data_IF_380035798002
#
_entry.id   IF_380035798002
#
_cell.length_a   1.000
_cell.length_b   1.000
_cell.length_c   1.000
_cell.angle_alpha   90.00
_cell.angle_beta   90.00
_cell.angle_gamma   90.00
#
_symmetry.space_group_name_H-M   'P 1'
#
loop_
_entity.id
_entity.type
_entity.pdbx_description
1 polymer ?
#
# COMPACT_ATOMS: atom_id res chain seq x y z
N UNK A 1 -12.01 12.52 -10.93
CA UNK A 1 -11.53 12.48 -12.63
C UNK A 1 -13.07 11.60 -12.95
N UNK A 2 -13.01 11.74 -14.51
CA UNK A 2 -14.37 10.53 -15.05
C UNK A 2 -13.54 9.38 -15.43
N UNK A 3 -14.99 8.74 -15.70
CA UNK A 3 -14.49 7.20 -16.01
C UNK A 3 -15.21 7.03 -17.11
N UNK A 4 -14.23 6.80 -18.20
CA UNK A 4 -15.34 6.34 -19.55
C UNK A 4 -15.72 4.78 -19.82
N UNK A 5 -16.32 4.28 -19.38
CA UNK A 5 -16.83 3.03 -20.18
C UNK A 5 -17.07 2.60 -21.27
N UNK A 6 -16.35 2.08 -21.81
CA UNK A 6 -15.65 1.84 -22.99
C UNK A 6 -17.45 0.66 -23.61
N UNK A 7 -18.05 1.31 -25.01
CA UNK A 7 -18.59 0.15 -25.66
C UNK A 7 -17.64 -0.48 -26.82
N UNK A 8 -18.05 -1.93 -26.80
CA UNK A 8 -17.90 -2.34 -27.55
C UNK A 8 -18.19 -2.65 -28.83
N UNK A 9 -17.59 -2.69 -29.73
CA UNK A 9 -18.50 -2.34 -31.64
C UNK A 9 -17.32 -3.34 -32.10
N UNK A 10 -18.45 -3.96 -33.06
CA UNK A 10 -18.27 -4.77 -34.34
C UNK A 10 -16.89 -4.13 -35.05
N UNK A 11 -15.92 -4.81 -35.60
CA UNK A 11 -14.66 -4.24 -36.17
C UNK A 11 -13.86 -2.52 -35.56
N UNK A 12 -14.30 -2.56 -34.21
CA UNK A 12 -13.83 -1.45 -33.48
C UNK A 12 -11.91 -2.17 -33.27
N UNK A 13 -11.21 -1.35 -33.47
CA UNK A 13 -9.62 -1.19 -33.58
C UNK A 13 -9.63 -1.08 -31.83
N UNK A 14 -8.97 -1.78 -30.75
CA UNK A 14 -8.51 -2.23 -29.78
C UNK A 14 -7.14 -1.04 -29.45
N UNK A 15 -7.78 -0.11 -28.48
CA UNK A 15 -6.85 0.60 -27.67
C UNK A 15 -6.73 0.87 -26.34
N UNK A 16 -5.67 0.69 -25.91
CA UNK A 16 -5.33 0.82 -24.17
C UNK A 16 -6.17 1.14 -23.57
N UNK A 17 -6.81 2.37 -23.90
CA UNK A 17 -7.82 2.84 -22.94
C UNK A 17 -9.14 2.24 -22.97
N UNK A 18 -9.85 1.67 -23.61
CA UNK A 18 -10.77 0.93 -23.37
C UNK A 18 -10.57 0.19 -22.17
N UNK A 19 -9.36 -1.02 -22.17
CA UNK A 19 -9.00 -1.31 -21.40
C UNK A 19 -8.81 -0.99 -19.64
N UNK A 20 -8.10 0.21 -20.02
CA UNK A 20 -7.82 1.16 -18.71
C UNK A 20 -9.06 1.61 -17.69
N UNK A 21 -9.98 2.17 -18.78
CA UNK A 21 -11.00 2.55 -18.00
C UNK A 21 -12.25 1.75 -18.08
N UNK A 22 -12.06 0.73 -18.50
CA UNK A 22 -12.95 -0.58 -17.82
C UNK A 22 -12.41 -1.29 -16.04
N UNK A 23 -11.01 -1.69 -16.29
CA UNK A 23 -10.36 -1.63 -15.15
C UNK A 23 -10.96 -0.63 -14.03
N UNK A 24 -10.50 1.18 -14.35
CA UNK A 24 -10.68 2.26 -13.30
C UNK A 24 -12.31 1.95 -13.16
N UNK A 25 -13.19 1.52 -14.03
CA UNK A 25 -14.69 1.03 -13.78
C UNK A 25 -15.43 0.25 -12.45
N UNK A 26 -13.84 -1.19 -12.68
CA UNK A 26 -14.61 -2.33 -11.81
C UNK A 26 -13.92 -1.65 -10.47
N UNK A 27 -12.89 -1.47 -10.08
CA UNK A 27 -12.01 -0.76 -9.30
C UNK A 27 -13.37 -0.10 -8.60
N UNK A 28 -14.00 1.25 -9.25
CA UNK A 28 -14.70 1.74 -8.90
C UNK A 28 -16.12 1.53 -8.14
N UNK A 29 -16.27 0.04 -8.79
CA UNK A 29 -17.67 -0.25 -8.47
C UNK A 29 -17.05 -1.27 -7.03
N UNK A 30 -16.60 -1.62 -6.98
CA UNK A 30 -15.85 -2.36 -5.66
C UNK A 30 -15.41 -1.68 -4.59
N UNK A 31 -15.17 -0.04 -4.72
CA UNK A 31 -15.15 1.09 -3.95
C UNK A 31 -16.40 1.38 -3.46
N UNK A 32 -17.64 1.58 -3.96
CA UNK A 32 -18.80 1.46 -4.06
C UNK A 32 -19.16 0.80 -3.31
N UNK A 33 -19.54 -0.46 -3.33
CA UNK A 33 -19.86 -1.95 -2.70
C UNK A 33 -19.48 -1.90 -1.30
N UNK A 34 -17.98 -1.75 -1.11
CA UNK A 34 -17.24 -1.41 0.06
C UNK A 34 -18.06 -0.34 1.10
N UNK A 35 -18.15 0.76 0.47
CA UNK A 35 -18.70 1.98 0.92
C UNK A 35 -20.40 1.58 1.72
N UNK A 36 -20.79 0.88 1.13
CA UNK A 36 -22.50 0.53 1.45
C UNK A 36 -21.99 -0.15 2.84
N UNK A 37 -21.05 -1.00 2.83
CA UNK A 37 -21.01 -1.41 4.48
C UNK A 37 -19.80 -1.17 5.16
N UNK A 38 -18.69 -0.31 5.00
CA UNK A 38 -18.24 0.78 6.22
C UNK A 38 -17.99 2.08 5.66
N UNK A 39 -17.65 2.90 6.73
CA UNK A 39 -17.22 4.39 6.01
C UNK A 39 -16.38 4.64 5.44
N UNK A 40 -15.58 3.78 6.17
CA UNK A 40 -13.65 4.16 5.78
C UNK A 40 -13.12 2.71 4.92
N UNK A 41 -13.13 2.06 3.89
CA UNK A 41 -12.99 1.05 3.44
C UNK A 41 -11.58 1.00 2.75
N UNK A 42 -10.09 1.72 3.72
CA UNK A 42 -9.14 2.11 3.29
C UNK A 42 -8.34 1.71 4.57
N UNK A 43 -7.33 1.64 4.62
CA UNK A 43 -6.02 1.31 5.74
C UNK A 43 -5.35 -0.01 5.27
N UNK A 44 -4.78 -0.78 6.38
CA UNK A 44 -3.51 -1.84 6.27
C UNK A 44 -3.96 -3.10 6.71
N UNK A 45 -4.06 -3.82 5.73
CA UNK A 45 -4.30 -5.54 6.24
C UNK A 45 -3.56 -5.89 7.22
N UNK A 46 -2.02 -5.87 6.29
CA UNK A 46 -0.79 -6.19 6.82
C UNK A 46 0.46 -5.29 6.12
N UNK A 47 1.05 -4.72 7.71
CA UNK A 47 2.35 -4.30 7.58
C UNK A 47 3.60 -4.41 8.42
N UNK A 48 4.48 -5.54 7.47
CA UNK A 48 5.66 -6.27 8.16
C UNK A 48 6.81 -5.61 7.98
N UNK A 49 7.78 -5.37 8.89
CA UNK A 49 8.88 -5.12 8.35
C UNK A 49 10.24 -5.39 9.33
N UNK A 50 11.42 -5.37 8.46
CA UNK A 50 12.79 -5.91 9.09
C UNK A 50 13.22 -4.90 10.25
N UNK A 51 13.41 -5.47 11.88
CA UNK A 51 13.91 -4.37 12.73
C UNK A 51 15.71 -4.46 12.99
N UNK A 52 16.36 -5.50 12.10
CA UNK A 52 17.69 -5.69 12.31
C UNK A 52 18.00 -4.70 11.51
N UNK A 53 17.54 -3.76 10.33
CA UNK A 53 18.58 -2.95 9.87
C UNK A 53 18.22 -0.92 10.38
N UNK A 54 17.30 -1.41 11.69
CA UNK A 54 16.69 0.12 12.35
C UNK A 54 18.27 0.15 12.97
N UNK A 55 19.15 -0.52 13.68
CA UNK A 55 20.67 0.32 13.84
C UNK A 55 21.53 0.64 12.94
N UNK A 56 21.31 0.83 11.83
CA UNK A 56 21.40 1.49 10.83
C UNK A 56 20.97 2.58 10.19
N UNK A 57 20.27 2.86 10.97
CA UNK A 57 19.16 4.00 10.70
C UNK A 57 18.18 3.88 9.14
N UNK A 58 17.88 2.31 8.89
CA UNK A 58 17.14 1.77 7.83
C UNK A 58 16.15 0.93 8.17
N UNK A 59 15.20 1.27 7.56
CA UNK A 59 13.65 0.82 7.87
C UNK A 59 13.39 -0.36 6.24
N UNK A 60 13.49 -1.37 6.47
CA UNK A 60 12.85 -2.65 5.14
C UNK A 60 11.64 -3.06 5.35
N UNK A 61 10.47 -2.72 4.21
CA UNK A 61 9.48 -3.80 4.19
C UNK A 61 9.49 -5.34 4.07
N UNK A 62 8.69 -5.42 4.87
CA UNK A 62 9.32 -7.53 4.21
C UNK A 62 7.96 -7.64 3.63
N UNK A 63 6.85 -6.88 4.43
CA UNK A 63 5.38 -7.28 3.33
C UNK A 63 4.42 -6.08 3.84
N UNK A 64 3.55 -5.49 2.76
CA UNK A 64 2.56 -5.04 2.64
C UNK A 64 1.49 -5.30 1.73
N UNK A 65 0.44 -4.98 2.44
CA UNK A 65 -1.07 -4.91 2.35
C UNK A 65 -1.88 -4.17 2.33
N UNK A 66 -2.06 -3.16 1.52
CA UNK A 66 -2.54 -1.81 1.38
C UNK A 66 -3.63 -1.43 0.63
N UNK A 67 -4.85 -0.68 1.17
CA UNK A 67 -5.67 0.06 0.38
C UNK A 67 -5.75 1.43 0.71
N UNK A 68 -5.71 2.17 -0.39
CA UNK A 68 -5.58 3.86 -0.30
C UNK A 68 -6.56 4.34 -0.59
N UNK A 69 -7.03 5.41 -0.14
CA UNK A 69 -8.06 6.42 -0.42
C UNK A 69 -8.70 5.93 -1.43
N UNK A 70 -8.04 6.25 -2.20
CA UNK A 70 -8.76 6.09 -3.86
C UNK A 70 -9.33 4.58 -4.15
N UNK A 71 -9.24 3.54 -3.35
CA UNK A 71 -9.77 2.31 -3.44
C UNK A 71 -8.64 1.40 -4.26
N UNK A 72 -7.42 1.90 -4.56
CA UNK A 72 -6.24 1.11 -5.08
C UNK A 72 -5.63 0.35 -4.01
N UNK A 73 -5.36 -1.17 -4.34
CA UNK A 73 -4.97 -2.02 -3.67
C UNK A 73 -3.69 -2.45 -3.67
N UNK A 74 -2.67 -2.11 -2.50
CA UNK A 74 -1.20 -2.85 -2.84
C UNK A 74 -1.14 -3.76 -2.25
N UNK A 75 -0.30 -4.84 -2.79
CA UNK A 75 -0.06 -5.97 -2.31
C UNK A 75 1.44 -7.02 -2.52
N UNK A 76 2.05 -7.13 -1.56
CA UNK A 76 3.48 -7.58 -1.95
C UNK A 76 3.60 -8.94 -2.35
N UNK A 77 2.98 -9.52 -1.38
CA UNK A 77 2.80 -10.91 -1.93
C UNK A 77 2.58 -11.47 -2.99
N UNK A 78 1.73 -10.50 -3.89
CA UNK A 78 0.59 -11.10 -4.93
C UNK A 78 0.95 -10.37 -6.35
N UNK A 79 1.12 -8.92 -6.43
CA UNK A 79 1.10 -8.25 -7.13
C UNK A 79 1.83 -7.34 -7.34
N UNK A 80 2.45 -6.83 -6.15
CA UNK A 80 3.29 -5.76 -6.28
C UNK A 80 4.78 -5.90 -5.95
N UNK A 81 6.00 -5.19 -5.86
CA UNK A 81 7.07 -5.26 -5.11
C UNK A 81 7.40 -4.49 -3.91
N UNK A 82 8.70 -5.17 -2.96
CA UNK A 82 8.04 -3.99 -2.44
C UNK A 82 9.37 -2.93 -2.30
N UNK A 83 8.41 -2.35 -1.50
CA UNK A 83 9.41 -0.45 -1.74
C UNK A 83 10.79 -0.63 -1.25
N UNK A 84 11.05 0.72 -1.90
CA UNK A 84 12.98 0.50 -1.78
C UNK A 84 13.30 1.03 -0.15
N UNK A 85 14.00 0.70 0.46
CA UNK A 85 14.37 0.92 1.50
C UNK A 85 14.25 2.70 2.12
N UNK A 86 13.39 2.63 3.62
CA UNK A 86 13.36 3.94 3.92
C UNK A 86 14.50 4.48 4.33
N UNK A 87 15.51 5.91 4.30
CA UNK A 87 16.12 6.42 5.07
C UNK A 87 16.18 7.17 5.96
N UNK A 88 16.33 6.65 7.50
CA UNK A 88 15.93 7.68 8.47
C UNK A 88 16.92 8.46 9.27
N UNK A 89 17.79 8.54 8.10
CA UNK A 89 18.99 9.90 8.21
C UNK A 89 18.30 11.31 8.52
N UNK A 90 17.29 11.44 7.94
CA UNK A 90 16.37 12.70 7.57
C UNK A 90 15.78 12.85 9.45
N UNK A 91 15.42 12.23 9.66
CA UNK A 91 14.89 11.84 11.21
C UNK A 91 15.50 11.81 12.43
N UNK A 92 17.03 12.03 12.44
CA UNK A 92 17.85 11.80 13.42
C UNK A 92 18.05 12.95 14.82
N UNK A 93 16.98 13.47 14.45
CA UNK A 93 17.09 14.97 15.94
C UNK A 93 15.58 14.81 16.05
N UNK A 94 14.60 13.72 15.87
CA UNK A 94 13.34 13.58 16.61
C UNK A 94 13.30 12.54 17.34
N UNK A 95 12.99 12.20 18.42
CA UNK A 95 12.47 11.39 19.82
C UNK A 95 11.48 10.10 19.05
N UNK A 96 10.34 10.96 17.94
CA UNK A 96 9.11 9.77 17.45
C UNK A 96 9.32 10.03 15.73
N UNK A 97 8.96 9.01 14.84
CA UNK A 97 8.47 9.39 13.48
C UNK A 97 7.85 8.68 13.08
N UNK A 98 6.32 9.00 12.39
CA UNK A 98 5.21 7.68 11.69
C UNK A 98 6.19 7.81 10.21
N UNK A 99 6.62 6.81 10.09
CA UNK A 99 6.28 6.28 8.66
C UNK A 99 4.87 5.67 7.62
N UNK A 100 5.22 6.36 6.55
CA UNK A 100 3.75 5.70 5.56
C UNK A 100 4.39 5.29 4.60
N UNK A 101 3.13 4.57 4.00
CA UNK A 101 3.65 3.98 2.88
C UNK A 101 2.65 4.84 1.71
N UNK A 102 3.44 5.41 0.76
CA UNK A 102 2.96 6.55 -0.33
C UNK A 102 3.08 5.89 -1.70
N UNK A 103 2.12 6.34 -2.16
CA UNK A 103 1.35 5.89 -3.68
C UNK A 103 1.21 7.38 -4.67
N UNK A 104 2.63 7.75 -5.36
CA UNK A 104 1.78 8.78 -6.29
C UNK A 104 0.07 8.77 -7.02
N UNK A 105 -0.12 10.43 -6.66
CA UNK A 105 -1.22 10.18 -7.28
C UNK A 105 -1.82 9.88 -8.45
N UNK A 106 -2.65 9.21 -9.30
CA UNK A 106 -2.93 9.18 -10.19
C UNK A 106 -3.28 10.24 -10.86
N UNK A 107 -2.54 10.77 -12.21
CA UNK A 107 -2.82 11.69 -13.34
C UNK A 107 -4.21 11.50 -14.21
N UNK A 108 -4.85 12.51 -14.20
CA UNK A 108 -5.92 12.51 -15.32
C UNK A 108 -5.50 13.17 -16.87
N UNK A 109 -4.24 13.59 -17.09
CA UNK A 109 -3.80 13.77 -18.09
C UNK A 109 -2.81 12.84 -18.64
N UNK A 110 -2.69 11.62 -17.93
CA UNK A 110 -1.64 10.63 -18.38
C UNK A 110 -0.11 10.88 -17.53
N UNK A 111 0.83 10.26 -18.36
CA UNK A 111 2.42 10.19 -17.49
C UNK A 111 2.16 9.65 -16.39
N UNK A 112 1.33 8.31 -15.99
CA UNK A 112 1.36 7.63 -15.14
C UNK A 112 2.71 6.69 -14.72
N UNK A 113 3.04 6.37 -16.35
CA UNK A 113 4.34 5.44 -16.03
C UNK A 113 5.44 6.18 -16.03
N UNK A 114 6.41 5.78 -15.12
CA UNK A 114 8.00 5.66 -14.67
C UNK A 114 8.58 5.21 -15.91
N UNK A 115 9.16 5.96 -16.82
CA UNK A 115 9.91 5.40 -18.27
C UNK A 115 11.28 5.85 -17.68
N UNK A 116 11.78 6.21 -16.56
CA UNK A 116 13.20 6.55 -16.31
C UNK A 116 13.26 7.93 -17.26
N UNK A 117 12.28 8.96 -17.81
CA UNK A 117 12.54 10.44 -17.95
C UNK A 117 12.08 10.96 -16.25
N UNK A 118 12.82 12.25 -17.01
CA UNK A 118 12.51 13.10 -15.78
C UNK A 118 11.77 13.91 -15.94
N UNK A 119 10.69 13.87 -14.42
CA UNK A 119 9.44 14.66 -14.09
C UNK A 119 9.35 15.23 -13.02
N UNK A 120 8.36 16.53 -12.86
CA UNK A 120 8.63 17.53 -11.84
C UNK A 120 7.91 16.40 -10.55
N UNK A 121 6.56 15.44 -11.09
CA UNK A 121 6.07 14.65 -9.87
C UNK A 121 6.45 13.12 -10.05
N UNK A 122 6.13 12.76 -9.21
CA UNK A 122 6.30 10.76 -8.88
C UNK A 122 5.35 10.43 -9.66
N UNK A 123 5.44 9.13 -10.50
CA UNK A 123 4.76 8.72 -11.45
C UNK A 123 4.06 7.45 -10.57
N UNK A 124 2.99 6.99 -10.58
CA UNK A 124 2.14 5.99 -10.49
C UNK A 124 2.86 4.72 -10.52
N UNK A 125 2.79 4.10 -11.70
CA UNK A 125 3.09 2.90 -12.48
C UNK A 125 4.87 2.77 -12.51
N UNK A 126 4.81 1.87 -12.64
CA UNK A 126 6.13 1.35 -13.07
C UNK A 126 5.95 0.32 -14.49
N UNK A 127 6.56 -0.34 -14.99
CA UNK A 127 6.53 -1.53 -15.56
C UNK A 127 7.57 -2.52 -15.59
N UNK A 128 7.44 -3.84 -15.40
CA UNK A 128 7.81 -4.84 -15.34
C UNK A 128 7.70 -6.16 -16.09
N UNK A 129 8.94 -6.77 -16.98
CA UNK A 129 8.50 -7.65 -18.06
C UNK A 129 9.02 -9.12 -17.36
N UNK A 130 8.13 -10.00 -17.56
CA UNK A 130 7.75 -11.15 -16.41
C UNK A 130 7.34 -12.17 -17.65
N UNK A 131 7.73 -13.28 -17.94
CA UNK A 131 7.12 -14.36 -18.05
C UNK A 131 6.03 -15.10 -17.92
N UNK A 132 5.08 -14.65 -18.28
CA UNK A 132 3.59 -14.94 -17.52
C UNK A 132 3.37 -16.54 -18.55
N UNK A 133 2.68 -17.53 -17.84
CA UNK A 133 1.95 -18.68 -17.90
C UNK A 133 0.51 -18.43 -18.54
N UNK A 134 0.67 -18.44 -19.94
CA UNK A 134 -1.18 -18.97 -20.10
C UNK A 134 -1.60 -19.99 -19.50
N UNK A 135 -3.14 -19.77 -18.76
CA UNK A 135 -3.95 -20.67 -18.68
C UNK A 135 -4.48 -21.14 -18.67
N UNK A 136 -4.96 -21.58 -20.51
CA UNK A 136 -5.91 -22.34 -20.83
C UNK A 136 -4.66 -23.97 -21.42
N UNK A 137 -3.50 -23.01 -21.74
CA UNK A 137 -2.65 -23.97 -22.59
C UNK A 137 -1.76 -24.47 -21.81
N UNK A 138 -0.76 -24.13 -22.09
CA UNK A 138 1.12 -24.81 -21.83
C UNK A 138 2.02 -24.05 -22.43
N UNK A 139 1.69 -22.84 -22.71
CA UNK A 139 2.61 -21.61 -23.66
C UNK A 139 2.91 -20.47 -22.20
N UNK A 140 3.99 -19.84 -22.22
CA UNK A 140 4.39 -18.79 -21.66
C UNK A 140 4.38 -17.76 -22.12
N UNK A 141 4.53 -16.26 -22.01
CA UNK A 141 5.37 -15.21 -23.05
C UNK A 141 5.32 -14.21 -21.91
N UNK A 142 6.22 -13.05 -22.90
CA UNK A 142 6.70 -12.00 -22.01
C UNK A 142 5.38 -11.34 -21.66
N UNK A 143 5.12 -10.87 -20.63
CA UNK A 143 4.30 -10.00 -20.44
C UNK A 143 4.79 -8.52 -20.00
N UNK A 144 4.59 -7.16 -20.67
CA UNK A 144 4.99 -5.96 -19.27
C UNK A 144 3.62 -5.76 -18.45
N UNK A 145 3.99 -6.23 -17.06
CA UNK A 145 2.96 -5.67 -16.18
C UNK A 145 3.46 -4.90 -15.58
N UNK A 146 2.36 -4.42 -14.55
CA UNK A 146 1.94 -2.85 -13.80
C UNK A 146 2.65 -3.31 -12.52
N UNK A 147 3.64 -2.50 -12.06
CA UNK A 147 3.61 -2.39 -10.60
C UNK A 147 3.77 -1.04 -9.93
N UNK A 148 3.00 -0.91 -9.32
CA UNK A 148 2.61 0.10 -8.35
C UNK A 148 4.11 0.76 -7.66
N UNK A 149 4.12 2.26 -8.29
CA UNK A 149 5.53 2.92 -7.35
C UNK A 149 5.38 2.98 -5.79
N UNK A 150 5.17 2.48 -5.26
CA UNK A 150 5.30 2.65 -4.07
C UNK A 150 6.32 2.70 -2.98
N UNK A 151 6.90 3.98 -2.03
CA UNK A 151 7.56 3.65 -1.74
C UNK A 151 7.40 4.27 0.01
N UNK A 152 7.98 3.90 1.20
CA UNK A 152 8.20 4.14 2.58
C UNK A 152 8.58 5.47 2.76
N UNK A 153 8.10 6.58 3.24
CA UNK A 153 8.23 8.00 3.48
C UNK A 153 7.94 8.80 4.88
N UNK A 154 8.77 9.12 5.54
CA UNK A 154 8.36 9.38 7.05
C UNK A 154 7.19 11.03 6.59
N UNK A 155 6.30 10.99 7.88
CA UNK A 155 5.39 11.69 7.70
C UNK A 155 5.89 13.04 7.46
N UNK A 156 6.95 13.69 8.10
CA UNK A 156 6.89 14.75 7.95
C UNK A 156 7.83 15.42 6.76
N UNK A 157 8.27 14.60 6.20
CA UNK A 157 8.40 15.05 4.27
C UNK A 157 7.27 15.90 3.58
N UNK A 158 7.64 16.30 2.36
CA UNK A 158 6.71 16.74 1.52
C UNK A 158 5.92 15.68 0.50
N UNK A 159 4.66 15.32 1.34
CA UNK A 159 3.80 14.10 0.92
C UNK A 159 2.73 14.44 -0.11
N UNK A 160 2.49 15.64 -0.49
CA UNK A 160 1.17 16.39 -1.36
C UNK A 160 0.93 15.45 -2.38
N UNK A 161 2.24 14.86 -3.28
CA UNK A 161 1.83 14.40 -4.67
C UNK A 161 1.77 12.60 -4.54
N UNK A 162 1.40 12.42 -3.55
CA UNK A 162 1.09 10.78 -3.04
C UNK A 162 -0.46 10.54 -2.16
N UNK A 163 -0.60 10.21 -2.36
CA UNK A 163 -1.61 9.16 -0.56
C UNK A 163 -1.10 8.39 -0.52
N UNK A 164 -1.27 8.76 0.80
CA UNK A 164 -0.17 8.05 2.10
C UNK A 164 -1.09 7.33 2.85
N UNK A 165 -0.66 5.97 4.00
CA UNK A 165 -1.17 5.32 4.31
C UNK A 165 0.10 4.86 5.66
N UNK A 166 -0.38 5.78 7.10
CA UNK A 166 0.25 5.59 8.06
C UNK A 166 0.60 4.15 8.57
N UNK A 167 2.17 3.10 7.98
CA UNK A 167 2.22 1.78 8.56
C UNK A 167 3.11 1.42 9.49
N UNK A 168 3.51 2.55 10.35
CA UNK A 168 4.42 2.15 11.64
C UNK A 168 4.89 3.44 12.19
N UNK A 169 4.94 3.37 13.54
CA UNK A 169 5.49 4.41 14.33
C UNK A 169 7.30 4.15 14.66
N UNK A 170 8.34 4.57 14.31
CA UNK A 170 9.79 4.38 15.31
C UNK A 170 9.31 5.54 16.45
N UNK A 171 10.30 4.97 17.20
CA UNK A 171 10.34 5.44 18.57
C UNK A 171 12.17 5.65 18.96
N UNK A 172 13.10 6.12 19.64
CA UNK A 172 14.23 6.14 20.25
C UNK A 172 14.13 5.14 21.30
N UNK A 173 14.93 4.20 21.15
CA UNK A 173 14.90 3.10 22.82
C UNK A 173 15.74 4.13 23.72
N UNK A 174 15.81 3.38 24.94
CA UNK A 174 17.05 3.97 25.86
C UNK A 174 18.55 4.29 25.60
N UNK A 175 19.12 3.46 24.65
CA UNK A 175 20.29 3.43 24.02
C UNK A 175 20.34 4.80 22.54
N UNK A 176 19.11 5.14 22.26
CA UNK A 176 18.81 6.30 21.43
C UNK A 176 18.72 5.51 19.98
N UNK A 177 19.21 4.37 20.06
CA UNK A 177 18.12 3.71 17.93
C UNK A 177 17.17 3.56 18.10
N UNK A 178 16.66 3.29 17.41
CA UNK A 178 15.76 3.27 16.33
C UNK A 178 14.97 1.87 16.56
N UNK A 179 13.29 1.87 16.98
CA UNK A 179 12.74 0.84 16.90
C UNK A 179 11.28 1.13 16.88
N UNK A 180 10.64 0.14 16.95
CA UNK A 180 9.49 0.05 16.75
C UNK A 180 8.71 0.66 17.51
N UNK A 181 7.09 1.28 17.39
CA UNK A 181 6.65 1.75 18.42
C UNK A 181 5.54 0.44 18.90
N UNK A 182 5.82 0.25 19.99
CA UNK A 182 4.75 -1.23 20.27
C UNK A 182 3.18 -0.68 20.70
N UNK A 183 2.85 0.49 20.69
CA UNK A 183 1.83 1.35 20.60
C UNK A 183 0.93 1.71 19.49
N UNK A 184 1.58 1.58 18.73
CA UNK A 184 0.93 1.99 17.31
C UNK A 184 0.06 1.33 16.92
N UNK A 185 -0.88 1.94 16.14
CA UNK A 185 -2.10 1.52 15.80
C UNK A 185 -2.33 2.23 14.00
N UNK A 186 -2.23 1.47 12.88
CA UNK A 186 -2.58 2.06 11.80
C UNK A 186 -3.63 2.47 11.32
N UNK A 187 -4.47 3.05 10.51
CA UNK A 187 -5.60 2.79 9.82
C UNK A 187 -5.77 1.25 9.20
N UNK A 188 -6.82 0.71 9.98
CA UNK A 188 -6.99 -0.76 9.87
C UNK A 188 -8.16 -1.23 8.81
N UNK A 189 -7.97 -2.20 8.52
CA UNK A 189 -8.96 -2.84 7.29
C UNK A 189 -8.98 -4.31 8.28
N UNK A 190 -8.24 -4.82 8.88
CA UNK A 190 -8.25 -6.59 9.80
C UNK A 190 -7.26 -5.76 11.15
N UNK A 191 -8.26 -6.10 11.72
CA UNK A 191 -8.01 -6.52 13.22
C UNK A 191 -6.32 -7.28 13.34
N UNK A 192 -6.01 -7.95 12.56
CA UNK A 192 -4.47 -8.64 12.71
C UNK A 192 -3.65 -7.34 11.73
N UNK A 193 -4.03 -6.37 11.54
CA UNK A 193 -3.04 -5.33 11.14
C UNK A 193 -2.16 -4.46 12.48
N UNK A 194 -2.51 -5.09 13.81
CA UNK A 194 -2.22 -4.67 14.62
C UNK A 194 -1.99 -5.46 16.45
N UNK A 195 -0.84 -5.90 16.28
CA UNK A 195 -0.76 -7.05 17.38
C UNK A 195 -1.16 -6.87 18.98
N UNK A 196 -0.76 -5.59 18.95
CA UNK A 196 -1.70 -4.65 20.46
C UNK A 196 -2.54 -5.46 20.37
N UNK A 197 -3.68 -4.73 19.67
CA UNK A 197 -5.00 -4.98 19.19
C UNK A 197 -5.46 -6.37 19.51
N UNK A 198 -4.81 -7.14 18.73
CA UNK A 198 -4.77 -8.65 18.87
C UNK A 198 -4.82 -9.29 20.55
N UNK A 199 -3.57 -9.13 20.91
CA UNK A 199 -3.30 -9.37 21.96
C UNK A 199 -4.45 -8.60 22.92
N UNK A 200 -4.55 -7.56 23.30
CA UNK A 200 -5.87 -6.90 23.93
C UNK A 200 -6.80 -7.03 24.15
N UNK A 201 -7.29 -7.66 23.06
CA UNK A 201 -8.90 -8.24 23.03
C UNK A 201 -8.88 -9.79 22.86
N UNK A 202 -7.64 -10.70 23.09
CA UNK A 202 -7.44 -11.54 23.64
C UNK A 202 -7.53 -11.94 25.15
N UNK A 203 -7.01 -10.88 25.86
CA UNK A 203 -6.93 -10.26 27.29
C UNK A 203 -8.15 -10.51 27.54
N UNK A 204 -8.99 -9.10 27.19
CA UNK A 204 -10.31 -8.91 27.54
C UNK A 204 -11.46 -10.45 27.89
N UNK A 205 -11.25 -11.31 26.23
CA UNK A 205 -11.74 -12.27 26.10
C UNK A 205 -11.62 -12.88 27.43
N UNK A 206 -10.65 -13.36 27.60
CA UNK A 206 -10.44 -14.10 29.16
C UNK A 206 -11.09 -13.74 30.29
N UNK A 207 -10.50 -12.31 30.16
CA UNK A 207 -11.56 -11.67 31.76
C UNK A 207 -12.96 -11.80 31.41
N UNK A 208 -13.88 -11.90 30.19
CA UNK A 208 -15.20 -11.95 30.11
C UNK A 208 -15.65 -13.09 30.74
N UNK A 209 -14.93 -14.15 30.03
CA UNK A 209 -14.90 -15.40 30.25
C UNK A 209 -14.71 -15.92 31.81
N UNK A 210 -14.03 -15.73 32.25
CA UNK A 210 -13.54 -15.82 33.87
C UNK A 210 -14.81 -14.98 35.00
N UNK A 211 -15.49 -13.77 34.21
CA UNK A 211 -16.42 -13.40 34.79
C UNK A 211 -17.47 -13.80 34.89
N UNK A 212 -17.76 -14.69 33.13
CA UNK A 212 -19.60 -15.27 33.07
C UNK A 212 -19.66 -16.39 33.72
N UNK A 213 -18.59 -17.31 34.23
CA UNK A 213 -18.53 -18.71 34.48
C UNK A 213 -18.03 -18.27 36.56
N UNK A 214 -18.45 -17.37 36.84
CA UNK A 214 -18.80 -16.68 38.33
C UNK A 214 -19.65 -16.30 38.99
#
# INVERSE_FOLDING_TARGET
>A
MKIYRPLWEDGAALAPQQFQQQARWNEHVASMVARMGVSYPWGVVAAEFDDAALALSRLNATRLVVRFQDGTIVDTDLADNLPPVCDLSTASGSESVDVVVALPLLSASGGNLDSGQDSERPRRWKAERVMVQELAGHESGELAILRNAITLRLSTQENTAYLTCPVTRLVRNAQGQWSRDPAFIPPMLSVSASPLLTTELGDLLVRLQAVAVA
#
